data_IF_674448740139
#
_entry.id   IF_674448740139
#
_cell.length_a   1.000
_cell.length_b   1.000
_cell.length_c   1.000
_cell.angle_alpha   90.00
_cell.angle_beta   90.00
_cell.angle_gamma   90.00
#
_symmetry.space_group_name_H-M   'P 1'
#
loop_
_entity.id
_entity.type
_entity.pdbx_description
1 polymer ?
#
# COMPACT_ATOMS: atom_id res chain seq x y z
N UNK A 1 -55.28 62.34 21.11
CA UNK A 1 -54.67 62.60 20.00
C UNK A 1 -52.61 63.51 20.50
N UNK A 2 -52.09 61.72 20.33
CA UNK A 2 -50.50 61.87 20.03
C UNK A 2 -49.59 60.94 19.12
N UNK A 3 -49.25 61.90 17.76
CA UNK A 3 -48.72 61.30 17.06
C UNK A 3 -46.97 60.72 17.76
N UNK A 4 -46.83 59.25 17.34
CA UNK A 4 -45.81 59.21 17.46
C UNK A 4 -45.02 59.34 16.13
N UNK A 5 -43.46 60.28 16.47
CA UNK A 5 -42.21 60.20 15.28
C UNK A 5 -41.40 59.33 15.67
N UNK A 6 -41.02 58.36 15.07
CA UNK A 6 -39.61 57.67 15.06
C UNK A 6 -39.53 56.67 13.71
N UNK A 7 -39.71 56.42 12.61
CA UNK A 7 -39.21 55.38 11.66
C UNK A 7 -38.08 55.91 10.98
N UNK A 8 -36.73 56.70 11.34
CA UNK A 8 -36.22 56.81 10.46
C UNK A 8 -34.70 56.03 11.37
N UNK A 9 -34.50 55.06 12.05
CA UNK A 9 -33.11 54.74 12.77
C UNK A 9 -33.24 53.36 12.21
N UNK A 10 -33.96 52.83 11.72
CA UNK A 10 -34.05 51.14 11.62
C UNK A 10 -33.52 50.90 10.06
N UNK A 11 -33.32 51.95 9.25
CA UNK A 11 -33.26 51.87 7.69
C UNK A 11 -31.53 51.94 7.34
N UNK A 12 -30.92 52.26 8.27
CA UNK A 12 -29.39 52.60 8.29
C UNK A 12 -28.68 51.59 8.52
N UNK A 13 -28.81 50.68 9.54
CA UNK A 13 -28.40 49.50 10.35
C UNK A 13 -28.38 48.14 9.43
N UNK A 14 -29.18 48.20 8.35
CA UNK A 14 -29.59 47.19 7.35
C UNK A 14 -28.62 46.96 6.17
N UNK A 15 -27.98 47.76 6.05
CA UNK A 15 -27.02 48.05 4.68
C UNK A 15 -25.73 47.69 4.73
N UNK A 16 -25.31 47.79 6.20
CA UNK A 16 -23.70 47.89 6.31
C UNK A 16 -23.55 45.94 6.45
N UNK A 17 -24.34 45.22 6.61
CA UNK A 17 -24.07 43.70 6.62
C UNK A 17 -24.44 43.08 5.52
N UNK A 18 -24.28 43.84 4.45
CA UNK A 18 -24.32 42.65 2.83
C UNK A 18 -22.92 42.82 2.47
N UNK A 19 -21.96 43.36 3.20
CA UNK A 19 -20.50 44.09 2.50
C UNK A 19 -19.37 42.71 2.71
N UNK A 20 -19.55 41.63 3.45
CA UNK A 20 -18.48 41.36 3.71
C UNK A 20 -18.52 39.99 3.51
N UNK A 21 -19.34 39.13 2.71
CA UNK A 21 -19.32 38.02 1.99
C UNK A 21 -18.82 37.43 0.78
N UNK A 22 -18.43 38.51 0.63
CA UNK A 22 -17.68 38.28 -1.11
C UNK A 22 -16.18 38.08 -0.88
N UNK A 23 -15.41 37.21 0.44
CA UNK A 23 -13.62 36.84 0.49
C UNK A 23 -14.17 35.59 -0.37
N UNK A 24 -14.22 35.29 -1.53
CA UNK A 24 -13.46 34.04 -2.27
C UNK A 24 -12.52 33.03 -1.66
N UNK A 25 -12.83 31.98 -0.69
CA UNK A 25 -12.28 31.35 -0.72
C UNK A 25 -10.76 31.36 -1.46
N UNK A 26 -9.85 31.68 -1.63
CA UNK A 26 -8.74 31.09 -2.07
C UNK A 26 -8.29 29.87 -1.93
N UNK A 27 -8.83 28.96 -2.85
CA UNK A 27 -8.68 27.35 -2.83
C UNK A 27 -7.08 27.46 -2.41
N UNK A 28 -7.25 26.53 -1.24
CA UNK A 28 -5.43 27.08 -0.77
C UNK A 28 -5.52 24.87 -1.48
N UNK A 29 -4.59 24.85 -2.68
CA UNK A 29 -3.94 24.39 -3.32
C UNK A 29 -3.58 23.13 -2.63
N UNK A 30 -3.43 22.27 -1.90
CA UNK A 30 -2.22 21.78 -1.29
C UNK A 30 -0.77 21.75 -2.05
N UNK A 31 0.13 21.49 -1.60
CA UNK A 31 1.39 21.90 -1.94
C UNK A 31 2.04 20.44 -2.94
N UNK A 32 0.86 19.38 -3.38
CA UNK A 32 1.06 18.05 -3.83
C UNK A 32 0.14 18.87 -5.25
N UNK A 33 -0.62 19.57 -5.45
CA UNK A 33 -1.21 20.09 -6.58
C UNK A 33 -0.40 21.42 -7.37
N UNK A 34 0.24 21.51 -6.93
CA UNK A 34 1.15 22.55 -7.36
C UNK A 34 2.41 22.32 -7.94
N UNK A 35 2.65 21.06 -7.91
CA UNK A 35 4.52 20.50 -8.85
C UNK A 35 4.37 20.26 -9.64
N UNK A 36 4.89 20.16 -10.68
CA UNK A 36 5.21 19.33 -11.87
C UNK A 36 5.66 18.37 -12.20
N UNK A 37 5.59 17.61 -12.94
CA UNK A 37 6.61 16.32 -13.53
C UNK A 37 7.46 16.50 -14.32
N UNK A 38 8.95 16.41 -14.46
CA UNK A 38 9.86 16.24 -15.10
C UNK A 38 9.88 15.36 -15.92
N UNK A 39 9.75 13.82 -15.65
CA UNK A 39 9.91 12.79 -16.59
C UNK A 39 11.38 12.48 -15.78
N UNK A 40 11.16 10.57 -15.97
CA UNK A 40 12.04 10.14 -15.47
C UNK A 40 13.55 10.03 -16.76
N UNK A 41 13.52 10.93 -17.79
CA UNK A 41 14.87 11.31 -18.32
C UNK A 41 15.74 12.46 -17.48
N UNK A 42 14.76 13.26 -16.65
CA UNK A 42 15.65 14.14 -15.98
C UNK A 42 16.66 14.05 -15.48
N UNK A 43 16.46 12.39 -14.37
CA UNK A 43 17.31 11.37 -13.87
C UNK A 43 18.43 10.83 -14.42
N UNK A 44 18.05 11.42 -15.85
CA UNK A 44 19.18 9.97 -16.48
C UNK A 44 20.44 9.99 -16.55
N UNK A 45 21.01 11.39 -16.51
CA UNK A 45 22.10 11.55 -17.28
C UNK A 45 23.26 10.63 -15.89
N UNK A 46 24.71 10.66 -16.79
CA UNK A 46 25.49 9.86 -16.11
C UNK A 46 26.33 10.53 -14.33
N UNK A 47 25.64 12.36 -14.79
CA UNK A 47 26.44 12.53 -13.31
C UNK A 47 25.63 12.31 -12.30
N UNK A 48 24.02 11.97 -12.39
CA UNK A 48 22.95 11.49 -11.84
C UNK A 48 22.42 10.18 -11.49
N UNK A 49 21.72 9.42 -11.67
CA UNK A 49 20.90 8.27 -11.21
C UNK A 49 21.64 7.01 -13.07
N UNK A 50 22.20 7.81 -13.86
CA UNK A 50 22.45 6.80 -15.44
C UNK A 50 23.90 6.79 -15.54
N UNK A 51 24.34 6.56 -14.59
CA UNK A 51 25.93 6.34 -14.60
C UNK A 51 26.63 5.15 -13.83
N UNK A 52 27.80 5.15 -13.71
CA UNK A 52 28.47 3.66 -13.12
C UNK A 52 27.84 3.36 -11.46
N UNK A 53 28.26 2.36 -11.24
CA UNK A 53 28.11 2.03 -10.16
C UNK A 53 28.29 2.81 -9.09
N UNK A 54 26.96 2.68 -7.75
CA UNK A 54 26.64 4.15 -7.42
C UNK A 54 25.97 5.22 -7.49
N UNK A 55 25.61 5.27 -8.99
CA UNK A 55 24.55 5.97 -9.39
C UNK A 55 23.97 5.19 -10.93
N UNK A 56 23.73 4.43 -10.62
CA UNK A 56 22.88 3.33 -11.77
C UNK A 56 21.45 3.22 -11.48
N UNK A 57 21.14 3.87 -10.69
CA UNK A 57 19.68 3.72 -10.40
C UNK A 57 18.56 3.37 -11.11
N UNK A 58 18.39 4.54 -12.32
CA UNK A 58 17.73 4.55 -13.69
C UNK A 58 18.22 3.65 -14.70
N UNK A 59 19.71 2.91 -14.73
CA UNK A 59 19.56 1.70 -15.23
C UNK A 59 19.41 0.53 -14.31
N UNK A 60 18.68 0.50 -13.52
CA UNK A 60 18.59 -0.61 -12.57
C UNK A 60 17.03 -0.69 -13.12
N UNK A 61 16.10 0.50 -13.30
CA UNK A 61 14.87 0.89 -13.39
C UNK A 61 14.49 0.31 -14.33
N UNK A 62 15.37 0.74 -15.61
CA UNK A 62 14.76 0.04 -17.27
C UNK A 62 14.90 -1.25 -17.56
N UNK A 63 16.08 -1.26 -16.92
CA UNK A 63 16.71 -3.14 -17.38
C UNK A 63 15.92 -4.10 -16.49
N UNK A 64 15.52 -3.78 -15.40
CA UNK A 64 15.26 -4.80 -14.44
C UNK A 64 13.72 -5.01 -13.69
N UNK A 65 13.56 -3.40 -13.58
CA UNK A 65 11.93 -3.12 -12.69
C UNK A 65 11.06 -3.50 -13.89
N UNK A 66 10.54 -4.12 -13.22
CA UNK A 66 8.70 -4.33 -13.70
C UNK A 66 7.89 -3.77 -13.87
N UNK A 67 7.76 -2.09 -13.32
CA UNK A 67 7.13 -1.29 -13.40
C UNK A 67 7.06 -0.48 -14.76
N UNK A 68 8.74 0.11 -15.17
CA UNK A 68 8.84 0.54 -16.61
C UNK A 68 8.33 -0.51 -17.79
N UNK A 69 7.74 -1.85 -17.58
CA UNK A 69 6.70 -2.67 -18.49
C UNK A 69 5.82 -2.83 -18.07
N UNK A 70 5.12 -1.94 -16.98
CA UNK A 70 3.50 -1.96 -16.80
C UNK A 70 2.41 -1.38 -18.03
N UNK A 71 2.69 0.09 -18.39
CA UNK A 71 2.32 0.22 -19.90
C UNK A 71 2.07 -0.92 -21.11
N UNK A 72 2.73 -1.84 -21.20
CA UNK A 72 2.83 -2.87 -22.26
C UNK A 72 1.94 -3.64 -21.92
N UNK A 73 1.53 -4.19 -20.60
CA UNK A 73 0.60 -4.93 -20.41
C UNK A 73 -0.90 -4.38 -21.06
N UNK A 74 -1.16 -3.52 -20.93
CA UNK A 74 -2.50 -2.54 -21.82
C UNK A 74 -2.60 -3.26 -22.95
N UNK A 75 -1.26 -3.34 -23.73
CA UNK A 75 -1.91 -4.24 -25.17
C UNK A 75 -2.12 -5.15 -25.61
N UNK A 76 -2.01 -5.31 -24.08
CA UNK A 76 -2.27 -7.62 -24.52
C UNK A 76 -3.60 -8.20 -24.20
N UNK A 77 -4.27 -8.76 -24.61
CA UNK A 77 -5.56 -9.33 -24.99
C UNK A 77 -6.41 -9.30 -24.03
N UNK A 78 -5.49 -9.96 -22.90
CA UNK A 78 -6.65 -10.16 -22.03
C UNK A 78 -6.90 -8.47 -21.33
N UNK A 79 -6.29 -7.00 -21.20
CA UNK A 79 -6.54 -5.77 -21.24
C UNK A 79 -7.68 -5.17 -22.43
N UNK A 80 -7.36 -5.57 -23.47
CA UNK A 80 -7.92 -5.67 -24.66
C UNK A 80 -10.17 -6.12 -24.23
N UNK A 81 -9.47 -7.24 -23.82
CA UNK A 81 -10.82 -8.11 -23.15
C UNK A 81 -11.74 -7.02 -22.30
N UNK A 82 -10.97 -6.87 -21.51
CA UNK A 82 -11.36 -5.77 -20.24
C UNK A 82 -11.72 -4.43 -20.52
N UNK A 83 -11.36 -3.70 -21.37
CA UNK A 83 -11.53 -2.48 -22.02
C UNK A 83 -12.87 -2.72 -22.55
N UNK A 84 -13.03 -3.64 -23.56
CA UNK A 84 -14.33 -4.08 -24.57
C UNK A 84 -15.04 -4.31 -23.38
N UNK A 85 -15.53 -5.28 -22.53
CA UNK A 85 -16.30 -5.59 -21.60
C UNK A 85 -16.94 -4.06 -20.78
N UNK A 86 -15.80 -3.33 -20.65
CA UNK A 86 -16.03 -1.87 -20.08
C UNK A 86 -16.72 -0.97 -20.66
N UNK A 87 -16.79 -1.11 -22.44
CA UNK A 87 -16.99 0.19 -23.41
C UNK A 87 -15.74 1.48 -23.15
N UNK A 88 -14.47 1.07 -22.66
CA UNK A 88 -13.67 1.88 -22.25
C UNK A 88 -12.57 2.23 -23.34
N UNK A 89 -12.84 2.08 -24.49
CA UNK A 89 -12.10 1.96 -25.78
C UNK A 89 -11.02 1.39 -26.03
N UNK A 90 -9.65 1.89 -26.63
CA UNK A 90 -8.26 1.86 -25.90
C UNK A 90 -7.54 1.91 -24.80
N UNK A 91 -7.26 0.61 -24.05
CA UNK A 91 -6.85 0.54 -23.02
C UNK A 91 -5.69 1.34 -22.56
N UNK A 92 -4.73 1.62 -23.39
CA UNK A 92 -3.47 2.26 -23.35
C UNK A 92 -4.25 4.02 -22.58
N UNK A 93 -5.15 4.47 -23.28
CA UNK A 93 -5.50 5.77 -23.29
C UNK A 93 -6.99 6.26 -21.92
N UNK A 94 -7.33 4.75 -21.73
CA UNK A 94 -8.75 4.73 -20.12
C UNK A 94 -7.88 5.20 -19.26
N UNK A 95 -8.08 5.97 -18.50
CA UNK A 95 -7.67 6.22 -17.17
C UNK A 95 -7.68 5.44 -16.15
N UNK A 96 -8.80 5.00 -15.94
CA UNK A 96 -8.81 3.37 -15.04
C UNK A 96 -7.64 2.71 -15.05
N UNK A 97 -7.51 2.50 -16.47
CA UNK A 97 -5.81 1.53 -16.27
C UNK A 97 -4.75 2.08 -16.48
N UNK A 98 -4.77 3.78 -16.71
CA UNK A 98 -3.41 3.97 -17.09
C UNK A 98 -2.97 4.75 -15.57
N UNK A 99 -4.04 4.95 -14.87
CA UNK A 99 -3.76 5.21 -13.28
C UNK A 99 -2.83 4.25 -12.34
N UNK A 100 -2.94 3.36 -12.87
CA UNK A 100 -2.07 2.44 -12.14
C UNK A 100 -0.61 1.69 -13.34
N UNK A 101 -1.20 1.30 -14.45
CA UNK A 101 -0.26 1.08 -15.57
C UNK A 101 0.52 1.99 -16.35
N UNK A 102 0.41 3.45 -16.78
CA UNK A 102 1.25 3.97 -16.53
C UNK A 102 0.81 5.50 -15.98
N UNK A 103 0.88 6.16 -14.97
CA UNK A 103 0.26 7.10 -14.25
C UNK A 103 0.39 8.46 -14.89
N UNK A 104 1.67 8.79 -15.82
CA UNK A 104 1.77 9.80 -16.20
C UNK A 104 0.79 10.48 -17.22
N UNK A 105 0.43 9.39 -18.18
CA UNK A 105 -0.54 9.55 -18.98
C UNK A 105 -2.25 10.25 -18.17
N UNK A 106 -2.10 10.08 -17.15
CA UNK A 106 -3.31 9.87 -16.12
C UNK A 106 -3.15 11.47 -15.14
N UNK A 107 -2.22 12.14 -15.76
CA UNK A 107 -1.73 13.11 -14.79
C UNK A 107 -2.62 14.32 -15.50
N UNK A 108 -3.08 15.29 -15.23
CA UNK A 108 -3.68 17.05 -16.27
C UNK A 108 -2.20 17.65 -16.96
N UNK A 109 -2.46 17.69 -18.07
CA UNK A 109 -1.10 18.45 -19.11
C UNK A 109 -0.70 19.63 -17.99
N UNK A 110 -1.27 20.61 -17.67
CA UNK A 110 -0.65 21.84 -16.90
C UNK A 110 0.04 21.28 -15.64
N UNK A 111 0.08 20.13 -15.30
CA UNK A 111 1.38 19.57 -14.44
C UNK A 111 2.25 18.92 -14.89
N UNK A 112 2.40 18.59 -15.87
CA UNK A 112 3.38 17.93 -17.05
C UNK A 112 4.55 19.19 -17.35
N UNK A 113 5.74 19.06 -17.41
CA UNK A 113 6.56 19.84 -18.42
C UNK A 113 6.52 19.45 -19.66
N UNK A 114 6.68 20.66 -20.34
CA UNK A 114 6.75 20.93 -21.78
C UNK A 114 7.16 19.26 -22.60
N UNK A 115 8.36 19.13 -21.95
CA UNK A 115 9.15 17.65 -22.89
C UNK A 115 8.02 16.50 -22.40
N UNK A 116 7.70 15.89 -21.32
CA UNK A 116 6.53 15.59 -20.60
C UNK A 116 5.39 15.59 -21.37
N UNK A 117 4.78 16.38 -22.23
CA UNK A 117 3.77 16.99 -23.00
C UNK A 117 3.71 16.74 -24.03
N UNK A 118 4.99 16.22 -24.92
CA UNK A 118 5.27 15.90 -25.78
C UNK A 118 4.99 13.84 -25.93
N UNK A 119 5.60 13.62 -25.07
CA UNK A 119 6.05 12.35 -24.66
C UNK A 119 6.06 12.03 -22.97
N UNK A 120 5.02 11.57 -22.50
CA UNK A 120 4.73 11.22 -20.94
C UNK A 120 5.38 9.61 -20.88
N UNK A 121 6.17 9.58 -19.81
CA UNK A 121 6.84 8.56 -19.25
C UNK A 121 5.77 7.41 -19.53
N UNK A 122 6.24 6.30 -20.05
CA UNK A 122 5.37 5.31 -20.35
C UNK A 122 5.77 3.98 -18.62
N UNK A 123 4.84 3.47 -18.20
CA UNK A 123 4.70 2.50 -17.59
C UNK A 123 4.89 3.26 -15.89
N UNK A 124 5.41 2.79 -14.69
CA UNK A 124 5.20 3.26 -13.65
C UNK A 124 6.87 4.25 -13.53
N UNK A 125 6.96 5.37 -13.69
CA UNK A 125 8.18 5.79 -14.08
C UNK A 125 8.54 6.28 -12.23
N UNK A 126 10.08 6.94 -11.92
CA UNK A 126 10.60 7.66 -11.10
C UNK A 126 9.48 8.16 -10.23
N UNK A 127 8.78 9.08 -11.13
CA UNK A 127 8.10 10.29 -9.73
C UNK A 127 6.22 9.08 -9.61
N UNK A 128 6.31 8.39 -10.19
CA UNK A 128 5.04 8.23 -9.48
C UNK A 128 5.43 7.38 -8.14
N UNK A 129 6.38 6.68 -7.60
CA UNK A 129 7.23 6.73 -6.53
C UNK A 129 7.43 8.28 -5.29
N UNK A 130 8.68 8.81 -6.36
CA UNK A 130 9.33 9.37 -5.82
C UNK A 130 8.47 10.97 -5.55
N UNK A 131 7.53 11.02 -6.26
CA UNK A 131 6.65 12.36 -5.97
C UNK A 131 6.97 13.62 -7.52
N UNK A 132 6.56 14.59 -8.01
CA UNK A 132 6.43 15.06 -8.90
C UNK A 132 7.81 16.09 -8.48
N UNK A 133 8.89 15.70 -9.86
CA UNK A 133 9.89 16.35 -9.28
C UNK A 133 10.25 18.05 -9.23
N UNK A 134 9.79 18.70 -9.98
CA UNK A 134 9.93 20.07 -10.32
C UNK A 134 10.37 20.84 -9.71
N UNK A 135 10.33 20.72 -8.23
CA UNK A 135 10.73 21.90 -7.12
C UNK A 135 11.95 21.08 -6.60
N UNK A 136 11.56 19.89 -6.33
CA UNK A 136 12.87 19.04 -5.88
C UNK A 136 14.26 18.41 -6.36
N UNK A 137 14.08 18.18 -7.94
CA UNK A 137 14.71 17.41 -8.83
C UNK A 137 16.34 18.41 -8.69
N UNK A 138 16.89 19.76 -8.52
CA UNK A 138 17.69 20.80 -8.44
C UNK A 138 18.12 20.41 -7.07
N UNK A 139 17.13 21.04 -6.09
CA UNK A 139 17.12 21.30 -4.82
C UNK A 139 17.74 19.86 -3.90
N UNK A 140 17.33 18.91 -3.93
CA UNK A 140 18.00 17.64 -3.12
C UNK A 140 19.77 16.92 -3.22
N UNK A 141 20.05 18.00 -4.64
CA UNK A 141 21.42 17.44 -5.12
C UNK A 141 22.74 18.61 -4.63
N UNK A 142 21.61 19.39 -3.78
CA UNK A 142 22.52 20.30 -2.43
C UNK A 142 23.25 19.83 -1.55
N UNK A 143 24.42 20.51 -1.13
CA UNK A 143 25.37 19.80 0.12
C UNK A 143 24.56 20.56 1.02
N UNK A 144 24.19 21.48 0.98
CA UNK A 144 23.57 22.05 2.31
C UNK A 144 22.41 21.91 2.58
N UNK A 145 21.64 21.25 1.77
CA UNK A 145 20.25 20.91 2.22
C UNK A 145 20.07 19.74 3.02
N UNK A 146 19.69 19.67 3.91
CA UNK A 146 19.09 18.93 4.67
C UNK A 146 17.67 17.99 4.19
N UNK A 147 17.57 16.93 4.44
CA UNK A 147 16.45 15.67 3.95
C UNK A 147 15.10 16.14 4.66
N UNK A 148 14.54 17.07 5.77
CA UNK A 148 13.78 17.73 6.08
C UNK A 148 13.55 18.77 5.24
N UNK A 149 14.01 19.39 4.65
CA UNK A 149 14.44 20.30 4.04
C UNK A 149 13.76 20.22 2.24
N UNK A 150 14.14 19.14 2.02
CA UNK A 150 14.11 18.22 0.67
C UNK A 150 12.85 17.54 0.30
N UNK A 151 12.19 17.14 1.88
CA UNK A 151 10.49 16.43 1.96
C UNK A 151 9.65 17.60 1.98
N UNK A 152 9.89 18.84 2.26
CA UNK A 152 9.41 20.18 1.83
C UNK A 152 9.19 20.45 0.67
N UNK A 153 10.26 19.97 -0.40
CA UNK A 153 9.91 20.49 -1.87
C UNK A 153 9.11 19.40 -2.61
N UNK A 154 8.50 18.74 -1.62
CA UNK A 154 7.65 17.46 -2.36
C UNK A 154 7.98 16.16 -2.63
N UNK A 155 9.55 16.18 -2.67
CA UNK A 155 9.91 14.56 -2.62
C UNK A 155 9.08 13.45 -1.72
N UNK A 156 8.84 12.16 -2.04
CA UNK A 156 7.92 11.29 -1.18
C UNK A 156 8.78 10.82 -0.26
N UNK A 157 8.66 11.04 0.63
CA UNK A 157 9.44 10.12 2.08
C UNK A 157 9.43 8.55 1.83
N UNK A 158 9.93 7.82 0.87
CA UNK A 158 10.32 6.28 0.63
C UNK A 158 10.90 5.61 1.65
N UNK A 159 11.83 6.34 2.67
CA UNK A 159 12.68 5.97 3.58
C UNK A 159 11.86 6.03 4.95
N UNK A 160 10.63 6.66 5.14
CA UNK A 160 9.38 6.07 5.79
C UNK A 160 8.90 5.10 5.53
N UNK A 161 8.45 4.15 6.11
CA UNK A 161 7.67 2.73 5.84
C UNK A 161 6.45 2.86 5.77
N UNK A 162 5.91 4.02 6.21
CA UNK A 162 4.75 4.58 6.05
C UNK A 162 4.27 5.04 4.86
N UNK A 163 5.36 6.18 4.58
CA UNK A 163 5.23 6.57 3.38
C UNK A 163 5.48 6.08 2.38
N UNK A 164 6.22 4.65 2.03
CA UNK A 164 6.44 3.82 1.20
C UNK A 164 5.28 2.63 1.29
N UNK A 165 4.11 2.33 2.28
CA UNK A 165 2.75 1.34 2.04
C UNK A 165 2.35 2.43 1.68
N UNK A 166 2.11 3.81 1.71
CA UNK A 166 1.11 4.72 0.68
C UNK A 166 1.27 4.64 -0.39
N UNK A 167 2.55 4.87 -1.25
CA UNK A 167 3.06 4.62 -2.38
C UNK A 167 2.20 3.46 -2.95
N UNK A 168 2.75 2.86 -2.48
CA UNK A 168 2.84 1.02 -3.47
C UNK A 168 1.08 0.68 -2.71
N UNK A 169 0.20 0.91 -2.29
CA UNK A 169 -1.14 0.62 -1.72
C UNK A 169 -1.42 1.34 -3.07
N UNK A 170 -1.57 2.27 -3.48
CA UNK A 170 -2.65 2.94 -4.57
C UNK A 170 -2.87 2.33 -5.90
N UNK A 171 -1.78 1.46 -6.50
CA UNK A 171 -1.89 0.45 -7.13
C UNK A 171 -1.97 -0.63 -7.14
N UNK A 172 -1.75 -1.45 -5.63
CA UNK A 172 -1.40 -2.71 -5.55
C UNK A 172 -2.67 -3.58 -5.00
N UNK A 173 -3.66 -2.76 -4.79
CA UNK A 173 -5.14 -3.04 -4.16
C UNK A 173 -6.10 -2.62 -4.28
N UNK A 174 -6.28 -1.10 -4.81
CA UNK A 174 -7.28 -0.70 -5.19
C UNK A 174 -7.91 -0.70 -6.07
N UNK A 175 -8.39 -1.83 -6.53
CA UNK A 175 -9.16 -2.75 -7.85
C UNK A 175 -10.81 -1.85 -7.73
N UNK A 176 -11.04 -1.07 -8.98
CA UNK A 176 -12.37 -1.14 -8.71
C UNK A 176 -13.04 -2.69 -9.41
N UNK A 177 -14.37 -2.87 -9.11
CA UNK A 177 -14.62 -4.01 -8.62
C UNK A 177 -15.58 -4.38 -10.37
N UNK A 178 -16.05 -3.64 -10.97
CA UNK A 178 -16.46 -3.81 -12.53
C UNK A 178 -14.74 -4.72 -13.36
N UNK A 179 -13.87 -3.84 -13.45
CA UNK A 179 -12.20 -4.58 -13.64
C UNK A 179 -11.96 -5.26 -13.33
N UNK A 180 -12.58 -6.19 -12.36
CA UNK A 180 -12.13 -7.08 -11.40
C UNK A 180 -12.76 -8.08 -12.43
N UNK A 181 -14.38 -7.44 -11.92
CA UNK A 181 -15.33 -8.80 -12.74
C UNK A 181 -15.45 -8.96 -14.35
N UNK A 182 -14.64 -7.97 -15.13
CA UNK A 182 -14.37 -8.08 -16.14
C UNK A 182 -12.92 -9.04 -16.68
N UNK A 183 -12.48 -9.48 -15.72
CA UNK A 183 -11.38 -10.36 -15.55
C UNK A 183 -9.87 -9.98 -15.40
N UNK A 184 -9.42 -8.69 -14.71
CA UNK A 184 -8.27 -8.39 -13.87
C UNK A 184 -8.72 -9.45 -13.02
N UNK A 185 -7.38 -9.65 -12.74
CA UNK A 185 -6.61 -10.46 -11.28
C UNK A 185 -6.80 -9.48 -10.34
N UNK A 186 -7.32 -10.67 -9.11
CA UNK A 186 -7.20 -9.79 -7.66
C UNK A 186 -6.00 -9.27 -7.41
N UNK A 187 -5.99 -8.26 -6.80
CA UNK A 187 -4.69 -7.66 -6.21
C UNK A 187 -5.01 -7.90 -4.68
N UNK A 188 -3.34 -8.11 -4.28
CA UNK A 188 -3.40 -8.77 -2.73
C UNK A 188 -1.80 -7.47 -2.84
N UNK A 189 -2.03 -6.88 -1.53
CA UNK A 189 -0.62 -5.98 -0.72
C UNK A 189 -0.28 -6.47 0.42
N UNK A 190 0.66 -7.26 -0.37
CA UNK A 190 2.20 -6.96 0.83
C UNK A 190 3.42 -6.20 0.33
N UNK A 191 3.59 -5.64 1.67
CA UNK A 191 4.66 -4.23 1.03
C UNK A 191 5.88 -5.03 1.59
N UNK A 192 6.61 -5.85 2.18
CA UNK A 192 7.95 -6.58 2.50
C UNK A 192 7.57 -7.67 1.10
N UNK A 193 7.33 -8.22 0.82
CA UNK A 193 7.39 -9.46 -0.10
C UNK A 193 7.61 -8.56 -1.52
N UNK A 194 6.70 -7.61 -2.06
CA UNK A 194 6.71 -6.95 -3.15
C UNK A 194 7.85 -5.73 -2.95
N UNK A 195 8.27 -5.08 -1.64
CA UNK A 195 10.03 -4.70 -2.02
C UNK A 195 10.84 -4.96 -1.89
N UNK A 196 10.86 -6.66 -1.55
CA UNK A 196 12.18 -7.86 -1.87
C UNK A 196 11.83 -8.18 -3.60
N UNK A 197 10.56 -8.06 -4.23
CA UNK A 197 10.68 -8.77 -5.26
C UNK A 197 11.10 -7.24 -6.41
N UNK A 198 11.06 -6.33 -5.85
CA UNK A 198 11.94 -4.75 -6.74
C UNK A 198 13.04 -5.39 -6.98
N UNK A 199 13.73 -4.70 -8.40
CA UNK A 199 15.05 -5.07 -8.37
C UNK A 199 15.90 -3.42 -7.31
N UNK A 200 16.85 -3.87 -6.54
CA UNK A 200 17.15 -2.56 -5.44
C UNK A 200 18.15 -1.61 -6.28
N UNK A 201 17.22 -0.62 -6.36
CA UNK A 201 18.32 0.66 -6.46
C UNK A 201 18.56 1.59 -5.11
N UNK A 202 17.90 0.88 -4.06
CA UNK A 202 18.22 1.75 -2.83
C UNK A 202 18.40 0.48 -1.81
N UNK A 203 19.47 1.15 -0.78
CA UNK A 203 20.14 0.29 0.33
C UNK A 203 18.96 0.68 1.49
N UNK A 204 18.47 -0.35 2.15
CA UNK A 204 17.88 -0.46 3.54
C UNK A 204 18.14 -1.43 4.61
N UNK A 205 19.63 -0.66 5.34
CA UNK A 205 20.42 -2.09 6.44
C UNK A 205 19.46 -1.61 7.55
N UNK A 206 18.62 -0.95 7.67
CA UNK A 206 17.51 -0.86 9.00
C UNK A 206 17.60 -2.18 9.74
N UNK A 207 17.34 -2.22 11.26
CA UNK A 207 17.59 -3.65 11.70
C UNK A 207 15.70 -3.78 10.92
N UNK A 208 15.47 -5.18 11.59
CA UNK A 208 14.13 -5.71 11.81
C UNK A 208 13.00 -5.11 10.82
N UNK A 209 13.80 -4.41 8.97
CA UNK A 209 13.03 -4.06 8.17
C UNK A 209 11.94 -4.81 7.75
N UNK A 210 12.02 -6.24 7.96
CA UNK A 210 10.91 -7.14 7.13
C UNK A 210 9.46 -7.31 7.86
N UNK A 211 9.80 -7.87 9.12
CA UNK A 211 8.78 -7.40 10.18
C UNK A 211 8.17 -6.06 10.03
N UNK A 212 8.66 -5.06 10.12
CA UNK A 212 8.03 -3.03 10.30
C UNK A 212 7.40 -3.40 9.02
N UNK A 213 8.36 -3.49 7.88
CA UNK A 213 7.60 -2.96 6.46
C UNK A 213 6.54 -4.21 6.26
N UNK A 214 6.11 -5.49 6.63
CA UNK A 214 4.85 -5.99 6.71
C UNK A 214 3.64 -5.76 7.40
N UNK A 215 3.99 -5.66 8.83
CA UNK A 215 2.72 -5.02 9.21
C UNK A 215 2.08 -3.84 9.27
N UNK A 216 3.56 -2.50 8.95
CA UNK A 216 2.55 -1.67 8.28
C UNK A 216 2.11 -1.79 6.96
N UNK A 217 2.32 -2.27 6.05
CA UNK A 217 1.67 -2.62 4.68
C UNK A 217 0.06 -3.13 4.96
N UNK A 218 0.31 -4.42 5.82
CA UNK A 218 -1.28 -4.87 6.35
C UNK A 218 -1.81 -4.12 6.79
N UNK A 219 -1.24 -2.95 7.90
CA UNK A 219 -2.11 -2.06 8.54
C UNK A 219 -3.25 -1.15 7.44
N UNK A 220 -2.13 -0.69 6.35
CA UNK A 220 -2.05 0.07 5.48
C UNK A 220 -3.52 -0.41 4.48
N UNK A 221 -3.07 -1.53 4.04
CA UNK A 221 -3.80 -2.34 3.25
C UNK A 221 -5.52 -2.32 4.27
N UNK A 222 -5.53 -2.51 5.21
CA UNK A 222 -6.78 -2.26 6.22
C UNK A 222 -7.40 -1.38 5.90
N UNK A 223 -6.67 -0.18 6.25
CA UNK A 223 -7.26 1.48 6.04
C UNK A 223 -7.98 0.97 4.54
N UNK A 224 -7.37 1.15 4.24
CA UNK A 224 -8.12 1.13 2.38
C UNK A 224 -9.14 0.41 2.10
N UNK A 225 -9.14 -0.79 2.45
CA UNK A 225 -10.07 -1.94 2.44
C UNK A 225 -11.21 -1.28 3.21
N UNK A 226 -11.30 -0.89 4.95
CA UNK A 226 -12.40 -0.54 5.85
C UNK A 226 -12.77 1.11 5.02
N UNK A 227 -11.87 1.88 4.42
CA UNK A 227 -12.45 2.74 3.62
C UNK A 227 -13.27 2.35 2.32
N UNK A 228 -12.87 1.74 1.59
CA UNK A 228 -13.76 0.87 0.64
C UNK A 228 -15.33 0.45 1.00
N UNK A 229 -15.22 -0.71 1.74
CA UNK A 229 -16.13 -0.96 2.59
C UNK A 229 -16.69 0.19 3.65
N UNK A 230 -16.94 1.10 4.10
CA UNK A 230 -17.56 2.44 4.25
C UNK A 230 -18.18 3.55 3.46
N UNK A 231 -17.50 3.10 2.27
CA UNK A 231 -18.85 3.75 0.78
C UNK A 231 -18.97 2.93 -0.21
N UNK A 232 -18.65 1.56 -0.26
CA UNK A 232 -19.64 0.64 -1.09
C UNK A 232 -19.46 -0.68 -0.67
N UNK A 233 -20.42 -1.39 -0.55
CA UNK A 233 -21.04 -2.57 -0.25
C UNK A 233 -20.52 -3.72 -1.12
N UNK A 234 -19.08 -4.59 -0.76
CA UNK A 234 -18.51 -5.33 -1.14
C UNK A 234 -18.01 -6.66 -0.66
N UNK A 235 -18.99 -7.63 -0.63
CA UNK A 235 -18.98 -8.98 0.24
C UNK A 235 -18.01 -9.26 0.18
N UNK A 236 -17.00 -9.81 -1.50
CA UNK A 236 -16.06 -10.63 -1.09
C UNK A 236 -15.16 -9.67 -0.58
N UNK A 237 -14.72 -8.46 -0.35
CA UNK A 237 -14.08 -7.60 0.21
C UNK A 237 -14.32 -7.72 1.66
N UNK A 238 -15.47 -7.66 1.93
CA UNK A 238 -15.49 -8.05 3.14
C UNK A 238 -14.57 -9.04 4.23
N UNK A 239 -15.20 -10.56 3.20
CA UNK A 239 -14.36 -11.62 3.54
C UNK A 239 -12.93 -11.61 3.42
N UNK A 240 -12.51 -10.97 2.88
CA UNK A 240 -10.83 -10.30 3.08
C UNK A 240 -10.46 -9.88 4.32
N UNK A 241 -11.16 -8.50 4.19
CA UNK A 241 -11.11 -7.28 5.43
C UNK A 241 -11.14 -8.30 6.88
N UNK A 242 -11.78 -9.28 6.99
CA UNK A 242 -12.30 -10.06 8.40
C UNK A 242 -11.13 -11.05 8.74
N UNK A 243 -10.57 -11.42 7.58
CA UNK A 243 -9.37 -12.34 7.48
C UNK A 243 -8.00 -11.13 7.84
N UNK A 244 -8.20 -9.97 7.14
CA UNK A 244 -7.04 -9.32 8.00
C UNK A 244 -6.99 -8.92 9.03
N UNK A 245 -8.25 -8.73 9.54
CA UNK A 245 -8.21 -8.12 11.08
C UNK A 245 -8.02 -9.11 11.95
N UNK A 246 -8.61 -10.50 11.93
CA UNK A 246 -8.46 -11.44 12.33
C UNK A 246 -6.73 -11.56 12.57
N UNK A 247 -6.33 -11.51 11.37
CA UNK A 247 -4.77 -11.39 11.59
C UNK A 247 -4.25 -10.61 12.43
N UNK A 248 -3.89 -9.18 12.18
CA UNK A 248 -3.79 -8.52 12.88
C UNK A 248 -4.00 -8.32 14.76
N UNK A 249 -5.04 -8.89 14.68
CA UNK A 249 -5.76 -8.51 15.84
C UNK A 249 -4.73 -9.99 16.78
N UNK A 250 -3.88 -10.98 16.74
CA UNK A 250 -3.18 -11.40 16.44
C UNK A 250 -1.74 -10.79 16.91
N UNK A 251 -1.70 -9.97 16.54
CA UNK A 251 -0.32 -9.40 16.76
C UNK A 251 -0.73 -8.43 18.16
N UNK A 252 0.44 -8.01 19.10
CA UNK A 252 0.41 -7.10 19.90
C UNK A 252 -0.36 -5.71 19.66
N UNK A 253 0.28 -4.79 18.97
CA UNK A 253 -0.16 -3.75 18.23
C UNK A 253 -1.74 -3.91 18.04
N UNK A 254 -2.09 -4.79 16.99
CA UNK A 254 -2.84 -4.94 16.11
C UNK A 254 -4.40 -4.81 17.87
N UNK A 255 -3.83 -6.21 18.64
CA UNK A 255 -4.89 -6.08 19.68
C UNK A 255 -5.13 -4.86 20.33
N UNK A 256 -4.39 -3.90 20.20
CA UNK A 256 -4.52 -3.21 21.63
C UNK A 256 -5.67 -1.86 20.86
N UNK A 257 -4.90 -1.80 19.55
CA UNK A 257 -5.33 -0.51 18.31
C UNK A 257 -6.76 -0.92 17.56
N UNK A 258 -7.11 -2.39 17.01
CA UNK A 258 -8.13 -2.50 16.35
C UNK A 258 -9.54 -2.32 17.09
N UNK A 259 -10.46 -1.77 17.14
CA UNK A 259 -11.42 -2.06 17.54
C UNK A 259 -12.22 -3.52 17.10
N UNK A 260 -12.83 -4.26 18.02
CA UNK A 260 -13.94 -5.18 17.74
C UNK A 260 -14.84 -4.95 16.90
N UNK A 261 -15.95 -5.85 16.15
CA UNK A 261 -17.00 -5.53 15.22
C UNK A 261 -16.82 -4.96 13.50
N UNK A 262 -17.69 -4.48 13.02
CA UNK A 262 -17.93 -4.16 11.51
C UNK A 262 -17.74 -2.68 11.37
N UNK A 263 -17.32 -1.89 12.64
CA UNK A 263 -17.83 -0.72 12.16
C UNK A 263 -16.32 0.05 11.28
N UNK A 264 -16.30 -0.08 9.61
CA UNK A 264 -16.00 0.01 9.09
C UNK A 264 -15.12 1.75 8.90
N UNK A 265 -15.71 2.90 9.39
CA UNK A 265 -15.21 4.28 9.43
C UNK A 265 -13.98 3.93 10.94
N UNK A 266 -14.20 3.53 11.74
CA UNK A 266 -14.03 3.17 12.80
C UNK A 266 -12.70 2.56 12.79
N UNK A 267 -12.53 1.58 12.22
CA UNK A 267 -11.85 0.83 11.91
C UNK A 267 -10.60 1.05 11.17
N UNK A 268 -11.12 2.08 10.13
CA UNK A 268 -10.61 2.84 8.77
C UNK A 268 -9.22 3.68 9.49
N UNK A 269 -10.05 4.38 10.80
CA UNK A 269 -9.06 5.26 11.26
C UNK A 269 -8.46 4.81 12.29
N UNK A 270 -8.60 3.22 13.03
CA UNK A 270 -7.76 3.15 13.94
C UNK A 270 -6.64 2.00 13.23
N UNK A 271 -6.93 1.77 11.86
CA UNK A 271 -5.79 1.13 11.14
C UNK A 271 -4.55 2.06 10.69
N UNK A 272 -5.15 3.33 10.24
CA UNK A 272 -4.55 4.50 9.96
C UNK A 272 -3.23 4.28 10.88
N UNK A 273 -3.99 4.67 12.33
CA UNK A 273 -3.21 4.58 13.65
C UNK A 273 -2.54 3.67 13.69
N UNK A 274 -2.71 2.60 13.59
CA UNK A 274 -1.72 1.10 13.81
C UNK A 274 -0.58 1.18 12.67
N UNK A 275 -0.95 1.77 11.56
CA UNK A 275 0.31 1.99 10.48
C UNK A 275 1.50 2.62 10.91
N UNK A 276 1.01 3.96 11.32
CA UNK A 276 1.78 5.08 11.80
C UNK A 276 2.76 4.94 12.89
N UNK A 277 2.10 4.03 13.92
CA UNK A 277 2.68 3.57 15.09
C UNK A 277 3.68 1.89 14.42
N UNK A 278 2.89 1.07 13.66
CA UNK A 278 3.98 0.04 13.90
C UNK A 278 5.41 0.30 12.16
N UNK A 279 5.11 1.28 11.75
CA UNK A 279 6.23 1.84 10.75
C UNK A 279 6.81 2.29 11.79
N UNK A 280 7.36 2.65 13.05
CA UNK A 280 8.57 3.17 13.97
C UNK A 280 8.94 2.02 14.99
N UNK A 281 8.33 1.19 14.64
CA UNK A 281 8.56 -0.10 15.89
C UNK A 281 9.93 -1.30 14.97
N UNK A 282 10.35 -1.32 16.18
CA UNK A 282 11.48 -2.56 16.14
C UNK A 282 11.51 -4.07 16.39
N UNK A 283 11.48 -4.44 15.96
CA UNK A 283 11.02 -5.83 16.45
C UNK A 283 12.26 -7.04 16.62
N UNK A 284 12.62 -7.56 17.82
CA UNK A 284 13.33 -8.56 18.22
C UNK A 284 12.98 -9.92 17.63
N UNK A 285 14.36 -10.68 17.68
CA UNK A 285 13.88 -12.12 17.20
C UNK A 285 13.12 -12.89 18.32
N UNK A 286 13.21 -12.60 19.44
CA UNK A 286 12.21 -13.01 20.58
C UNK A 286 10.81 -12.55 19.81
N UNK A 287 10.38 -11.55 19.77
CA UNK A 287 8.93 -10.78 19.61
C UNK A 287 8.62 -11.48 18.10
N UNK A 288 9.74 -11.58 16.58
CA UNK A 288 9.44 -12.26 15.69
C UNK A 288 9.03 -14.22 15.90
N UNK A 289 9.73 -14.29 17.09
CA UNK A 289 9.59 -16.02 17.50
C UNK A 289 8.16 -16.27 17.96
N UNK A 290 8.28 -15.50 18.60
CA UNK A 290 6.84 -15.42 19.91
C UNK A 290 5.55 -15.21 18.77
N UNK A 291 5.39 -14.15 18.06
CA UNK A 291 4.34 -13.65 16.71
C UNK A 291 4.36 -15.33 16.05
N UNK A 292 5.28 -15.51 15.25
CA UNK A 292 5.40 -17.45 14.60
C UNK A 292 5.02 -18.28 15.33
N UNK A 293 5.20 -18.42 16.50
CA UNK A 293 4.42 -19.41 17.41
C UNK A 293 2.75 -18.94 17.54
N UNK A 294 2.16 -17.80 17.78
CA UNK A 294 0.78 -17.50 18.27
C UNK A 294 0.25 -17.69 16.33
N UNK A 295 0.77 -17.26 15.31
CA UNK A 295 0.29 -17.66 14.31
C UNK A 295 0.54 -19.36 14.12
N UNK A 296 1.18 -20.16 14.34
CA UNK A 296 1.24 -21.35 14.13
C UNK A 296 -0.04 -21.97 15.29
N UNK A 297 -0.21 -21.62 16.30
CA UNK A 297 -1.28 -21.63 17.30
C UNK A 297 -2.69 -21.91 17.06
N UNK A 298 -2.95 -21.03 16.06
CA UNK A 298 -4.29 -20.39 15.33
C UNK A 298 -4.50 -22.06 14.48
N UNK A 299 -3.36 -22.96 14.23
CA UNK A 299 -4.47 -24.48 14.00
C UNK A 299 -5.65 -25.04 14.58
N UNK A 300 -5.75 -24.66 15.83
CA UNK A 300 -7.28 -24.98 16.48
C UNK A 300 -8.39 -24.57 16.06
N UNK A 301 -8.47 -22.90 15.03
CA UNK A 301 -9.43 -22.34 14.46
C UNK A 301 -9.86 -23.41 13.28
N UNK A 302 -8.91 -23.68 12.66
CA UNK A 302 -8.84 -24.47 11.18
C UNK A 302 -9.45 -25.59 11.28
N UNK A 303 -9.35 -26.27 12.77
CA UNK A 303 -9.85 -27.62 12.80
C UNK A 303 -11.78 -27.56 13.07
N UNK A 304 -12.09 -26.38 13.13
CA UNK A 304 -13.80 -26.11 13.53
C UNK A 304 -14.40 -26.29 12.34
N UNK A 305 -15.02 -27.72 12.63
CA UNK A 305 -16.01 -28.28 11.53
C UNK A 305 -17.10 -27.28 11.29
N UNK A 306 -17.77 -26.52 11.76
CA UNK A 306 -18.48 -25.37 12.00
C UNK A 306 -17.99 -24.40 10.74
N UNK A 307 -17.14 -23.87 11.26
CA UNK A 307 -16.58 -22.70 10.55
C UNK A 307 -17.04 -22.53 9.17
N UNK A 308 -17.08 -21.59 8.44
CA UNK A 308 -17.48 -21.32 6.94
C UNK A 308 -15.79 -21.36 6.30
N UNK A 309 -16.09 -22.38 5.35
CA UNK A 309 -14.75 -22.67 4.70
C UNK A 309 -14.23 -21.62 3.98
N UNK A 310 -14.99 -20.62 3.54
CA UNK A 310 -14.19 -19.47 2.74
C UNK A 310 -13.72 -18.80 3.26
N UNK A 311 -14.25 -18.42 4.49
CA UNK A 311 -13.94 -17.70 5.77
C UNK A 311 -12.36 -17.91 6.41
N UNK A 312 -12.31 -19.18 6.66
CA UNK A 312 -10.84 -20.23 6.72
C UNK A 312 -9.96 -20.16 5.67
N UNK A 313 -10.46 -20.33 4.88
CA UNK A 313 -9.36 -19.80 3.31
C UNK A 313 -8.73 -18.77 3.34
N UNK A 314 -9.66 -17.09 3.64
CA UNK A 314 -8.80 -16.51 3.60
C UNK A 314 -8.25 -16.17 4.73
N UNK A 315 -8.34 -16.62 5.77
CA UNK A 315 -7.72 -16.42 6.87
C UNK A 315 -5.97 -17.32 6.50
N UNK A 316 -6.21 -18.63 5.69
CA UNK A 316 -5.06 -19.18 5.55
C UNK A 316 -4.12 -18.11 5.06
N UNK A 317 -4.68 -17.51 3.22
CA UNK A 317 -4.26 -16.98 2.64
C UNK A 317 -3.56 -15.31 3.32
N UNK A 318 -3.97 -15.04 4.16
CA UNK A 318 -3.03 -13.80 4.95
C UNK A 318 -2.23 -14.05 5.63
N UNK A 319 -2.24 -15.33 6.74
CA UNK A 319 -1.20 -16.16 7.60
C UNK A 319 -0.41 -16.32 6.79
N UNK A 320 -0.25 -17.47 5.26
CA UNK A 320 1.01 -17.80 5.29
C UNK A 320 2.26 -16.87 4.27
N UNK A 321 1.77 -15.73 4.35
CA UNK A 321 2.79 -15.41 3.64
C UNK A 321 2.87 -14.10 5.50
N UNK A 322 2.00 -13.89 5.88
CA UNK A 322 2.75 -13.60 7.19
C UNK A 322 3.87 -14.50 7.97
N UNK A 323 3.18 -15.76 8.30
CA UNK A 323 4.72 -16.23 8.74
C UNK A 323 5.86 -16.38 7.56
N UNK A 324 5.59 -16.10 6.32
CA UNK A 324 6.63 -16.72 4.98
C UNK A 324 7.70 -15.28 5.59
N UNK A 325 7.49 -14.13 5.96
CA UNK A 325 8.05 -12.98 5.86
C UNK A 325 8.77 -12.59 7.05
N UNK A 326 8.07 -13.11 8.20
CA UNK A 326 8.41 -13.29 10.02
C UNK A 326 9.71 -14.14 9.59
N UNK A 327 9.45 -15.29 9.09
CA UNK A 327 10.60 -16.26 9.28
C UNK A 327 11.95 -15.90 8.57
N UNK A 328 11.81 -14.98 7.01
CA UNK A 328 12.06 -14.96 6.30
C UNK A 328 13.53 -13.47 7.07
N UNK A 329 12.93 -13.00 7.64
CA UNK A 329 13.23 -11.51 8.77
C UNK A 329 14.30 -12.42 9.72
N UNK A 330 13.66 -13.89 10.28
CA UNK A 330 14.45 -14.68 11.87
C UNK A 330 15.70 -15.22 10.96
N UNK A 331 15.85 -15.41 9.74
CA UNK A 331 17.04 -15.98 8.89
C UNK A 331 18.18 -15.01 8.50
N UNK A 332 17.33 -13.91 8.39
CA UNK A 332 18.41 -12.30 8.26
C UNK A 332 18.66 -12.18 9.66
N UNK A 333 18.56 -12.47 10.68
CA UNK A 333 18.89 -11.83 11.66
C UNK A 333 19.42 -13.09 12.65
N UNK A 334 19.88 -14.11 11.58
CA UNK A 334 20.68 -15.49 12.31
C UNK A 334 19.90 -16.34 13.56
N UNK A 335 18.89 -16.47 13.49
CA UNK A 335 18.29 -17.12 14.17
C UNK A 335 17.94 -18.59 13.41
N UNK A 336 17.90 -19.56 14.18
CA UNK A 336 17.84 -21.02 14.09
C UNK A 336 17.18 -21.72 13.33
N UNK A 337 17.60 -21.96 11.43
CA UNK A 337 16.71 -22.85 10.83
C UNK A 337 17.04 -23.84 10.82
N UNK A 338 15.84 -24.61 11.39
CA UNK A 338 16.33 -26.51 10.71
C UNK A 338 15.37 -26.74 9.50
N UNK A 339 16.05 -27.65 9.04
CA UNK A 339 15.77 -27.90 7.48
C UNK A 339 13.79 -28.36 7.55
N UNK A 340 13.47 -28.64 8.99
CA UNK A 340 12.17 -29.29 9.15
C UNK A 340 11.15 -28.02 9.38
N UNK A 341 11.49 -26.94 9.93
CA UNK A 341 10.62 -26.00 9.52
C UNK A 341 10.31 -25.37 8.03
N UNK A 342 11.52 -24.92 7.21
CA UNK A 342 11.18 -24.81 5.83
C UNK A 342 10.10 -25.98 5.09
N UNK A 343 10.61 -27.27 5.24
CA UNK A 343 9.33 -27.94 4.78
C UNK A 343 7.78 -27.90 5.19
N UNK A 344 7.57 -27.55 6.78
CA UNK A 344 6.61 -27.37 7.11
C UNK A 344 5.67 -26.20 6.45
N UNK A 345 6.80 -25.24 6.65
CA UNK A 345 6.22 -23.90 6.07
C UNK A 345 5.82 -23.89 4.82
N UNK A 346 6.58 -24.62 3.79
CA UNK A 346 6.23 -25.07 2.59
C UNK A 346 4.97 -25.77 2.03
N UNK A 347 4.61 -27.06 3.08
CA UNK A 347 3.76 -27.60 3.11
C UNK A 347 1.90 -26.66 2.95
N UNK A 348 2.27 -25.87 4.54
CA UNK A 348 1.28 -25.14 4.89
C UNK A 348 1.35 -24.09 3.54
N UNK A 349 2.22 -23.54 2.76
CA UNK A 349 1.68 -22.67 1.99
C UNK A 349 1.11 -22.94 0.68
N UNK A 350 1.58 -24.29 0.41
CA UNK A 350 0.69 -25.85 -1.01
C UNK A 350 -0.43 -25.37 -0.53
N UNK A 351 -1.14 -25.77 0.34
CA UNK A 351 -2.22 -25.73 1.02
C UNK A 351 -3.28 -24.48 0.96
N UNK A 352 -2.10 -23.13 1.37
CA UNK A 352 -3.27 -22.25 1.24
C UNK A 352 -3.46 -21.98 -0.43
N UNK A 353 -3.24 -22.53 -1.28
CA UNK A 353 -3.41 -21.88 -2.41
C UNK A 353 -4.02 -22.96 -3.35
N UNK A 354 -4.86 -23.61 -2.56
CA UNK A 354 -5.56 -25.06 -2.94
C UNK A 354 -7.20 -24.61 -3.67
N UNK A 355 -7.17 -23.02 -3.59
CA UNK A 355 -8.00 -22.02 -3.97
C UNK A 355 -9.54 -22.89 -3.87
N UNK A 356 -10.92 -23.40 -4.74
CA UNK A 356 -11.99 -23.88 -4.23
C UNK A 356 -11.60 -25.17 -3.29
N UNK A 357 -10.21 -26.25 -3.38
CA UNK A 357 -10.06 -27.10 -3.22
C UNK A 357 -9.71 -27.05 -1.52
N UNK A 358 -9.29 -26.30 -1.15
CA UNK A 358 -8.86 -26.05 0.00
C UNK A 358 -9.56 -26.58 1.36
N UNK A 359 -8.98 -27.56 1.76
CA UNK A 359 -8.69 -28.47 3.06
C UNK A 359 -8.15 -28.07 4.43
N UNK A 360 -9.82 -27.34 5.32
CA UNK A 360 -9.37 -26.76 6.49
C UNK A 360 -8.67 -27.57 7.21
N UNK A 361 -9.00 -29.15 7.40
CA UNK A 361 -8.48 -30.17 8.63
C UNK A 361 -6.72 -30.34 7.79
N UNK A 362 -6.79 -30.46 7.07
CA UNK A 362 -5.35 -30.81 6.14
C UNK A 362 -4.62 -29.95 7.18
N UNK A 363 -4.81 -28.49 6.89
CA UNK A 363 -4.07 -26.89 6.77
C UNK A 363 -4.04 -26.67 7.97
N UNK A 364 -5.02 -27.58 8.91
CA UNK A 364 -4.71 -27.60 10.24
C UNK A 364 -3.74 -28.39 10.83
N UNK A 365 -3.63 -29.48 10.56
CA UNK A 365 -2.61 -30.79 10.57
C UNK A 365 -1.23 -30.01 10.42
N UNK A 366 -0.85 -29.44 9.34
CA UNK A 366 0.00 -28.95 8.97
C UNK A 366 1.04 -27.87 9.72
N UNK A 367 -0.09 -26.72 9.80
CA UNK A 367 0.12 -26.06 10.65
C UNK A 367 0.50 -26.43 12.15
N UNK A 368 -0.13 -27.11 12.64
CA UNK A 368 0.15 -28.02 13.93
C UNK A 368 1.53 -28.18 14.20
N UNK A 369 2.10 -28.96 13.28
CA UNK A 369 3.59 -29.78 12.92
C UNK A 369 4.64 -29.10 12.68
N UNK A 370 3.91 -27.04 11.97
CA UNK A 370 5.23 -25.99 12.26
C UNK A 370 5.09 -25.86 13.17
N UNK A 371 3.95 -25.76 13.91
CA UNK A 371 3.98 -24.78 15.61
C UNK A 371 5.11 -26.17 16.29
N UNK A 372 5.05 -26.99 16.03
CA UNK A 372 6.16 -28.27 16.33
C UNK A 372 7.22 -28.14 16.33
N UNK A 373 7.98 -27.49 15.08
CA UNK A 373 9.17 -27.51 14.61
C UNK A 373 9.29 -26.03 15.03
N UNK A 374 8.77 -25.42 15.50
CA UNK A 374 8.64 -24.01 15.98
C UNK A 374 9.29 -24.28 17.33
N UNK A 375 8.73 -24.86 18.24
CA UNK A 375 8.93 -24.91 19.65
C UNK A 375 10.08 -25.98 20.12
N UNK A 376 10.49 -26.72 18.90
CA UNK A 376 11.58 -27.78 18.62
C UNK A 376 12.93 -27.24 18.45
N UNK A 377 13.04 -26.11 17.82
CA UNK A 377 14.23 -24.78 17.45
C UNK A 377 14.32 -24.17 18.27
N UNK A 378 13.32 -23.93 19.24
CA UNK A 378 13.58 -22.88 20.91
C UNK A 378 14.04 -23.37 22.16
N UNK A 379 14.11 -24.38 21.75
CA UNK A 379 14.24 -25.14 22.98
C UNK A 379 15.89 -24.71 23.30
N UNK A 380 15.64 -24.22 25.02
CA UNK A 380 17.29 -23.57 25.14
C UNK A 380 18.51 -24.67 25.08
#
# INVERSE_FOLDING_TARGET
>A
MIRPKNSAVFAQLALCFAAVLSASAAEIKSPAETHFFTGAQSCASSSCHGGGTGRNEFLIYQKKDRHVFAAGILGKGTSLKIAEALGLGEPTKAAQCTVCHSPMEAVAATRLAPEMKQTPDRGVSCEACHGAAGEWLRFHTRKDATYQQILATGLRDLIDVGGRANACVACHLNLDEKIRQAGHPELFFELDGQAALEPPHYVDARPSIGPRSWITGQATALREMSWKLSTARDERLAVRWKALVWLLQMTEAGAKELPSGEDFSAMQAAADLLARKVSREVWTKNQITGQLRKYASSHKEFSDAKADRTALRRRAEVLVPAMDRLWAALKKEGGVVTPGFEKSLNAVSMLSHEGDDFAPAEFAKALGELEAQIDSALKP
#
